data_IF_865153455824
#
_entry.id   IF_865153455824
#
_cell.length_a   1.000
_cell.length_b   1.000
_cell.length_c   1.000
_cell.angle_alpha   90.00
_cell.angle_beta   90.00
_cell.angle_gamma   90.00
#
_symmetry.space_group_name_H-M   'P 1'
#
loop_
_entity.id
_entity.type
_entity.pdbx_description
1 polymer ?
#
# COMPACT_ATOMS: atom_id res chain seq x y z
N UNK A 1 -19.34 -19.90 22.98
CA UNK A 1 -20.44 -18.95 22.15
C UNK A 1 -19.75 -17.87 21.85
N UNK A 2 -18.98 -16.79 22.40
CA UNK A 2 -18.24 -15.97 22.10
C UNK A 2 -16.81 -16.11 20.84
N UNK A 3 -16.06 -17.68 21.37
CA UNK A 3 -14.88 -17.61 20.22
C UNK A 3 -15.36 -17.93 18.66
N UNK A 4 -16.48 -18.50 18.40
CA UNK A 4 -17.59 -18.73 17.83
C UNK A 4 -17.99 -17.79 16.92
N UNK A 5 -18.60 -16.67 17.35
CA UNK A 5 -19.06 -15.43 16.83
C UNK A 5 -17.57 -14.69 16.28
N UNK A 6 -16.70 -15.07 16.92
CA UNK A 6 -15.54 -14.00 16.61
C UNK A 6 -14.98 -14.98 15.88
N UNK A 7 -15.04 -15.85 15.39
CA UNK A 7 -14.16 -16.65 14.22
C UNK A 7 -15.13 -16.17 13.13
N UNK A 8 -16.32 -16.96 13.62
CA UNK A 8 -17.44 -15.96 12.15
C UNK A 8 -17.43 -14.73 11.63
N UNK A 9 -17.12 -13.91 12.75
CA UNK A 9 -16.91 -12.71 11.94
C UNK A 9 -15.56 -12.51 11.41
N UNK A 10 -14.34 -12.94 11.63
CA UNK A 10 -12.94 -12.98 11.13
C UNK A 10 -13.39 -13.65 9.84
N UNK A 11 -13.74 -14.55 9.32
CA UNK A 11 -14.31 -15.76 8.10
C UNK A 11 -14.71 -14.46 7.34
N UNK A 12 -16.27 -14.08 7.78
CA UNK A 12 -16.55 -12.85 7.24
C UNK A 12 -15.54 -11.16 6.69
N UNK A 13 -15.13 -10.94 7.45
CA UNK A 13 -14.03 -9.87 7.52
C UNK A 13 -13.14 -10.21 6.45
N UNK A 14 -12.91 -11.21 6.16
CA UNK A 14 -11.63 -12.31 5.12
C UNK A 14 -12.12 -12.19 3.85
N UNK A 15 -13.09 -12.95 3.62
CA UNK A 15 -14.12 -13.46 2.76
C UNK A 15 -14.68 -11.50 2.34
N UNK A 16 -15.04 -10.80 2.68
CA UNK A 16 -15.23 -9.54 1.98
C UNK A 16 -14.44 -8.91 1.27
N UNK A 17 -13.10 -9.02 2.28
CA UNK A 17 -11.43 -8.23 1.43
C UNK A 17 -10.95 -9.12 0.80
N UNK A 18 -11.27 -10.67 0.48
CA UNK A 18 -10.67 -10.88 -0.92
C UNK A 18 -12.00 -10.88 -1.88
N UNK A 19 -13.26 -10.68 -1.72
CA UNK A 19 -13.91 -10.43 -2.63
C UNK A 19 -13.64 -8.92 -3.58
N UNK A 20 -13.55 -8.01 -2.80
CA UNK A 20 -13.20 -6.58 -3.06
C UNK A 20 -11.64 -6.67 -4.07
N UNK A 21 -11.02 -7.20 -3.67
CA UNK A 21 -9.80 -7.79 -4.05
C UNK A 21 -9.81 -8.22 -5.18
N UNK A 22 -10.30 -9.54 -5.56
CA UNK A 22 -10.95 -10.47 -6.76
C UNK A 22 -11.59 -8.87 -7.83
N UNK A 23 -12.67 -8.89 -7.25
CA UNK A 23 -13.46 -7.47 -8.55
C UNK A 23 -12.15 -6.45 -8.87
N UNK A 24 -11.61 -5.97 -7.60
CA UNK A 24 -10.46 -5.00 -8.63
C UNK A 24 -9.19 -5.37 -9.33
N UNK A 25 -8.93 -6.99 -9.17
CA UNK A 25 -7.76 -7.87 -10.14
C UNK A 25 -8.35 -7.76 -11.04
N UNK A 26 -9.81 -8.73 -11.31
CA UNK A 26 -10.65 -8.52 -12.83
C UNK A 26 -10.83 -7.16 -13.42
N UNK A 27 -11.17 -6.18 -12.71
CA UNK A 27 -11.15 -4.86 -13.51
C UNK A 27 -9.55 -4.85 -14.21
N UNK A 28 -8.25 -4.89 -13.18
CA UNK A 28 -7.27 -4.46 -13.44
C UNK A 28 -6.81 -5.01 -14.74
N UNK A 29 -7.74 -6.15 -15.06
CA UNK A 29 -7.12 -7.39 -16.18
C UNK A 29 -7.85 -6.63 -17.66
N UNK A 30 -9.08 -5.90 -17.15
CA UNK A 30 -9.78 -5.19 -18.25
C UNK A 30 -9.40 -3.97 -18.37
N UNK A 31 -8.29 -3.51 -17.70
CA UNK A 31 -7.98 -2.45 -18.02
C UNK A 31 -6.37 -1.98 -18.82
N UNK A 32 -5.49 -3.59 -18.72
CA UNK A 32 -4.16 -3.34 -18.99
C UNK A 32 -3.23 -2.47 -18.02
N UNK A 33 -1.95 -2.81 -18.15
CA UNK A 33 -1.40 -1.73 -17.71
C UNK A 33 -0.81 -0.58 -18.54
N UNK A 34 -0.97 0.84 -17.89
CA UNK A 34 -0.28 1.08 -16.67
C UNK A 34 -1.57 1.05 -15.62
N UNK A 35 -2.73 1.02 -16.00
CA UNK A 35 -4.22 1.43 -14.82
C UNK A 35 -4.23 0.00 -14.21
N UNK A 36 -4.17 -1.15 -14.76
CA UNK A 36 -4.32 -2.17 -13.69
C UNK A 36 -3.79 -1.98 -12.32
N UNK A 37 -2.36 -2.04 -12.47
CA UNK A 37 -1.56 -2.17 -11.30
C UNK A 37 -2.35 -1.01 -10.27
N UNK A 38 -2.58 0.33 -10.71
CA UNK A 38 -2.84 1.24 -9.86
C UNK A 38 -4.03 1.02 -9.53
N UNK A 39 -5.05 0.60 -10.17
CA UNK A 39 -6.40 0.15 -9.15
C UNK A 39 -6.14 -0.84 -8.41
N UNK A 40 -5.58 -1.78 -8.44
CA UNK A 40 -5.26 -2.95 -7.59
C UNK A 40 -4.81 -2.20 -6.35
N UNK A 41 -3.49 -1.48 -6.54
CA UNK A 41 -2.46 -0.83 -5.13
C UNK A 41 -3.79 -0.13 -4.56
N UNK A 42 -4.57 1.46 -5.25
CA UNK A 42 -5.34 2.05 -4.94
C UNK A 42 -6.83 1.23 -4.08
N UNK A 43 -6.86 -0.05 -4.48
CA UNK A 43 -7.94 -1.06 -3.84
C UNK A 43 -7.69 -1.10 -2.59
N UNK A 44 -6.49 -1.89 -2.38
CA UNK A 44 -5.77 -2.28 -1.33
C UNK A 44 -5.65 -1.25 -0.36
N UNK A 45 -4.90 0.18 -0.27
CA UNK A 45 -5.39 1.34 0.32
C UNK A 45 -6.11 1.73 0.46
N UNK A 46 -7.22 1.36 -0.22
CA UNK A 46 -8.34 2.21 0.39
C UNK A 46 -8.87 0.68 1.60
N UNK A 47 -9.15 0.06 1.39
CA UNK A 47 -9.18 -1.39 2.15
C UNK A 47 -8.93 -1.05 4.00
N UNK A 48 -7.08 -0.83 3.22
CA UNK A 48 -6.76 -0.46 4.82
C UNK A 48 -6.87 0.72 5.45
N UNK A 49 -7.34 1.62 4.65
CA UNK A 49 -7.68 3.61 5.14
C UNK A 49 -9.44 3.02 5.97
N UNK A 50 -10.11 2.10 5.25
CA UNK A 50 -10.86 1.89 5.94
C UNK A 50 -11.45 0.59 7.03
N UNK A 51 -10.49 0.37 6.96
CA UNK A 51 -10.15 -0.75 8.25
C UNK A 51 -9.83 0.18 9.72
N UNK A 52 -8.73 0.68 9.21
CA UNK A 52 -7.99 2.07 10.17
C UNK A 52 -9.44 2.78 10.80
N UNK A 53 -9.96 3.67 10.19
CA UNK A 53 -11.64 4.38 10.32
C UNK A 53 -12.37 3.42 10.96
N UNK A 54 -13.03 2.68 10.68
CA UNK A 54 -13.21 1.64 11.44
C UNK A 54 -13.26 1.39 12.72
N UNK A 55 -11.92 0.96 13.36
CA UNK A 55 -11.25 0.77 14.25
C UNK A 55 -11.31 2.22 14.95
N UNK A 56 -10.91 3.31 14.80
CA UNK A 56 -10.98 4.42 15.36
C UNK A 56 -12.59 5.26 15.68
N UNK A 57 -13.44 4.49 14.69
CA UNK A 57 -14.77 4.93 15.53
C UNK A 57 -15.52 4.14 16.16
N UNK A 58 -14.66 3.07 17.03
CA UNK A 58 -14.87 1.97 18.03
C UNK A 58 -14.54 2.80 19.54
N UNK A 59 -13.49 4.06 19.44
CA UNK A 59 -13.03 4.66 20.18
C UNK A 59 -12.49 4.24 21.28
N UNK A 60 -11.83 2.97 20.86
CA UNK A 60 -10.69 3.02 22.10
C UNK A 60 -9.46 2.46 21.74
N UNK A 61 -9.06 3.47 20.52
CA UNK A 61 -7.90 3.03 19.75
C UNK A 61 -6.90 4.46 19.69
N UNK A 62 -5.87 4.22 20.56
CA UNK A 62 -4.89 5.60 20.73
C UNK A 62 -4.39 5.65 19.88
N UNK A 63 -4.14 7.42 19.14
CA UNK A 63 -3.81 7.93 18.11
C UNK A 63 -2.24 7.40 17.92
N UNK A 64 -1.73 6.96 18.85
CA UNK A 64 -0.13 5.90 17.75
C UNK A 64 -0.75 4.38 17.31
N UNK A 65 -1.65 3.94 17.15
CA UNK A 65 -2.28 2.79 16.73
C UNK A 65 -2.57 3.01 15.49
N UNK A 66 -2.78 3.93 14.76
CA UNK A 66 -2.96 4.39 13.40
C UNK A 66 -1.48 4.01 12.48
N UNK A 67 -0.20 4.67 13.67
CA UNK A 67 1.08 4.70 13.27
C UNK A 67 1.70 2.91 12.91
N UNK A 68 1.35 2.55 14.20
CA UNK A 68 1.65 0.68 14.44
C UNK A 68 0.72 0.21 13.32
N UNK A 69 -0.53 0.14 12.90
CA UNK A 69 -0.26 -0.57 11.31
C UNK A 69 0.12 -0.22 10.62
N UNK A 70 0.41 0.73 10.08
CA UNK A 70 1.57 1.59 9.20
C UNK A 70 2.68 0.62 9.03
N UNK A 71 3.18 0.60 10.23
CA UNK A 71 4.79 0.35 9.73
C UNK A 71 4.35 -1.78 9.64
N UNK A 72 3.43 -2.35 10.43
CA UNK A 72 3.06 -3.30 10.82
C UNK A 72 2.93 -3.83 8.91
N UNK A 73 2.09 -3.36 8.20
CA UNK A 73 1.35 -3.40 6.97
C UNK A 73 2.93 -3.26 6.06
N UNK A 74 3.64 -2.32 5.81
CA UNK A 74 4.75 -1.85 5.34
C UNK A 74 6.13 -3.02 5.59
N UNK A 75 5.99 -3.60 6.69
CA UNK A 75 6.80 -5.07 7.13
C UNK A 75 6.26 -6.01 6.41
N UNK A 76 5.45 -6.23 6.43
CA UNK A 76 4.33 -7.15 5.82
C UNK A 76 4.53 -7.34 4.20
N UNK A 77 4.43 -6.29 3.67
CA UNK A 77 4.77 -6.43 2.17
C UNK A 77 6.11 -6.06 1.46
N UNK A 78 6.96 -5.46 2.51
CA UNK A 78 8.46 -5.48 1.92
C UNK A 78 8.97 -7.06 2.44
N UNK A 79 9.28 -7.20 3.43
CA UNK A 79 9.71 -8.41 4.39
C UNK A 79 8.84 -9.72 4.03
N UNK A 80 7.67 -9.50 4.27
CA UNK A 80 6.62 -10.62 3.76
C UNK A 80 6.67 -11.56 2.56
N UNK A 81 5.29 -10.28 2.02
CA UNK A 81 5.52 -10.39 0.88
C UNK A 81 6.25 -10.88 -0.77
N UNK A 82 7.18 -9.68 -0.17
CA UNK A 82 8.20 -9.46 -1.64
C UNK A 82 9.33 -10.26 -1.20
N UNK A 83 9.87 -10.84 0.02
CA UNK A 83 10.46 -11.62 0.67
C UNK A 83 10.26 -12.95 0.40
N UNK A 84 9.08 -13.63 0.82
CA UNK A 84 8.60 -14.60 0.25
C UNK A 84 8.81 -14.67 -1.26
N UNK A 85 8.19 -13.83 -1.92
CA UNK A 85 8.32 -14.08 -3.38
C UNK A 85 9.50 -14.57 -4.23
N UNK A 86 10.36 -13.56 -3.41
CA UNK A 86 12.12 -14.10 -3.89
C UNK A 86 12.63 -15.14 -3.64
N UNK A 87 11.87 -15.67 -2.09
CA UNK A 87 12.31 -17.28 -1.83
C UNK A 87 11.69 -18.24 -2.80
N UNK A 88 10.73 -18.65 -3.68
CA UNK A 88 9.41 -19.35 -3.89
C UNK A 88 10.63 -18.71 -5.38
N UNK A 89 10.69 -17.71 -5.94
CA UNK A 89 11.26 -17.40 -7.45
C UNK A 89 12.34 -17.96 -7.05
N UNK A 90 13.35 -17.60 -6.48
CA UNK A 90 14.28 -18.09 -6.41
C UNK A 90 15.10 -19.73 -5.94
N UNK A 91 13.81 -20.26 -5.24
CA UNK A 91 13.96 -21.98 -5.53
C UNK A 91 14.14 -22.12 -7.03
N UNK A 92 13.49 -21.51 -7.74
CA UNK A 92 12.14 -22.22 -8.70
C UNK A 92 13.11 -21.44 -10.42
N UNK A 93 13.86 -20.20 -10.59
CA UNK A 93 14.56 -19.78 -11.38
C UNK A 93 16.00 -18.85 -10.75
N UNK A 94 16.92 -19.20 -11.13
CA UNK A 94 18.36 -19.14 -10.69
C UNK A 94 18.48 -17.42 -10.93
N UNK A 95 17.73 -16.71 -11.85
CA UNK A 95 17.52 -15.69 -12.37
C UNK A 95 16.38 -14.75 -12.35
N UNK A 96 15.67 -13.96 -11.90
CA UNK A 96 14.44 -13.71 -11.97
C UNK A 96 14.47 -12.13 -13.00
N UNK A 97 13.77 -12.69 -14.11
CA UNK A 97 13.89 -11.79 -15.22
C UNK A 97 12.68 -10.47 -14.85
N UNK A 98 13.46 -9.70 -14.65
CA UNK A 98 12.57 -8.55 -13.61
C UNK A 98 12.76 -7.09 -14.56
N UNK A 99 11.52 -6.50 -15.12
CA UNK A 99 11.85 -5.22 -15.78
C UNK A 99 12.06 -4.18 -14.86
N UNK A 100 13.68 -3.97 -14.80
CA UNK A 100 13.97 -3.58 -14.14
C UNK A 100 13.72 -1.31 -14.77
N UNK A 101 13.20 -1.28 -15.82
CA UNK A 101 12.74 -0.09 -16.34
C UNK A 101 11.27 0.14 -15.52
N UNK A 102 10.61 -0.52 -15.55
CA UNK A 102 9.59 -0.53 -14.20
C UNK A 102 9.82 0.00 -13.10
N UNK A 103 10.69 -0.97 -12.66
CA UNK A 103 10.78 -0.93 -11.40
C UNK A 103 11.20 0.44 -10.95
N UNK A 104 12.53 0.53 -11.96
CA UNK A 104 13.35 2.39 -11.34
C UNK A 104 12.36 3.08 -11.33
N UNK A 105 11.26 3.40 -11.94
CA UNK A 105 10.49 4.32 -12.28
C UNK A 105 9.32 4.40 -11.14
N UNK A 106 8.79 3.18 -10.84
CA UNK A 106 8.38 2.55 -9.31
C UNK A 106 8.91 3.68 -8.03
N UNK A 107 10.28 2.70 -8.17
CA UNK A 107 11.62 2.73 -6.66
C UNK A 107 11.39 4.19 -6.87
N UNK A 108 12.20 5.14 -7.94
CA UNK A 108 12.03 6.54 -8.39
C UNK A 108 10.97 7.34 -7.20
N UNK A 109 9.97 7.22 -7.22
CA UNK A 109 8.84 7.51 -6.71
C UNK A 109 8.61 7.24 -5.07
N UNK A 110 8.68 5.97 -5.00
CA UNK A 110 8.22 5.46 -3.63
C UNK A 110 9.05 5.93 -2.84
N UNK A 111 10.12 6.00 -2.75
CA UNK A 111 11.63 6.35 -1.55
C UNK A 111 11.46 7.40 -1.00
N UNK A 112 11.08 8.81 -1.93
CA UNK A 112 11.24 9.88 -1.29
C UNK A 112 9.54 10.18 -0.93
N UNK A 113 8.25 9.56 -0.98
CA UNK A 113 6.91 9.59 -0.16
C UNK A 113 7.59 8.86 0.96
N UNK A 114 7.90 7.71 0.86
CA UNK A 114 8.22 6.61 2.02
C UNK A 114 9.16 7.59 3.29
N UNK A 115 10.19 8.14 2.42
CA UNK A 115 11.02 9.11 3.72
C UNK A 115 10.50 10.38 4.09
N UNK A 116 9.59 10.78 3.59
CA UNK A 116 8.81 11.81 3.86
C UNK A 116 7.38 11.63 5.36
N UNK A 117 6.70 10.63 4.79
CA UNK A 117 5.68 10.04 5.74
C UNK A 117 6.16 8.95 6.88
N UNK A 118 7.15 8.24 6.80
CA UNK A 118 7.83 7.56 7.72
C UNK A 118 8.91 7.82 8.35
N UNK A 119 10.00 8.53 7.84
CA UNK A 119 11.02 8.73 8.85
C UNK A 119 11.29 10.36 9.35
N UNK A 120 10.65 11.37 8.57
CA UNK A 120 10.10 12.94 8.85
C UNK A 120 9.47 12.35 10.42
N UNK A 121 8.74 12.03 10.41
CA UNK A 121 8.33 11.57 12.12
C UNK A 121 9.08 11.56 13.16
N UNK A 122 10.05 10.25 13.11
CA UNK A 122 10.83 9.57 13.29
C UNK A 122 12.06 10.74 13.65
N UNK A 123 12.45 11.65 13.44
CA UNK A 123 13.27 12.52 13.50
C UNK A 123 12.78 13.56 14.45
N UNK A 124 11.56 14.04 14.45
CA UNK A 124 11.33 15.08 15.53
C UNK A 124 11.57 14.32 16.97
N UNK A 125 11.50 15.61 18.18
CA UNK A 125 11.92 14.94 19.36
C UNK A 125 10.56 14.94 19.78
N UNK A 126 9.76 13.37 20.44
CA UNK A 126 8.38 13.21 20.87
C UNK A 126 7.53 12.79 19.48
N UNK A 127 8.29 12.63 18.46
CA UNK A 127 7.73 11.04 17.27
C UNK A 127 6.50 11.55 17.03
N UNK A 128 5.90 13.36 17.22
CA UNK A 128 4.54 13.32 17.30
C UNK A 128 4.36 14.71 16.20
N UNK A 129 3.70 14.68 15.32
CA UNK A 129 3.77 16.27 14.99
C UNK A 129 2.57 17.48 15.44
N UNK A 130 2.96 18.67 15.48
CA UNK A 130 1.72 19.24 16.06
C UNK A 130 0.73 19.31 15.04
N UNK A 131 -0.11 19.67 15.55
CA UNK A 131 -1.85 19.42 14.55
C UNK A 131 -1.34 20.43 13.29
N UNK A 132 -0.85 21.51 13.21
CA UNK A 132 -0.49 22.81 11.86
C UNK A 132 0.58 22.09 10.94
N UNK A 133 1.42 21.03 11.94
CA UNK A 133 2.56 20.35 10.85
C UNK A 133 1.99 19.21 10.17
N UNK A 134 1.22 18.29 10.59
CA UNK A 134 0.67 17.07 10.11
C UNK A 134 -0.50 17.55 8.95
N UNK A 135 -1.11 18.62 9.21
CA UNK A 135 -1.77 19.00 8.27
C UNK A 135 -0.99 19.68 6.82
N UNK A 136 0.27 20.44 7.19
CA UNK A 136 0.88 20.99 6.11
C UNK A 136 1.43 19.45 5.50
N UNK A 137 1.98 18.51 6.20
CA UNK A 137 2.81 17.16 5.64
C UNK A 137 1.63 17.09 5.12
N UNK A 138 0.53 16.57 4.96
CA UNK A 138 -0.79 15.71 4.50
C UNK A 138 -0.76 16.46 3.32
N UNK A 139 -0.78 17.66 3.11
CA UNK A 139 -1.07 18.19 1.85
C UNK A 139 -0.02 18.14 0.65
N UNK A 140 1.28 17.95 1.42
CA UNK A 140 2.73 17.72 0.19
C UNK A 140 2.85 16.81 -0.08
N UNK A 141 1.94 15.48 0.88
CA UNK A 141 2.01 14.31 0.35
C UNK A 141 1.44 13.99 -0.20
N UNK A 142 0.00 14.38 -0.26
CA UNK A 142 -1.11 14.07 -1.24
C UNK A 142 -0.40 14.74 -2.38
N UNK A 143 0.16 15.88 -2.68
CA UNK A 143 0.58 16.54 -3.45
C UNK A 143 1.77 15.94 -4.54
N UNK A 144 2.47 15.48 -4.02
CA UNK A 144 3.46 14.08 -4.03
C UNK A 144 3.18 12.71 -4.64
N UNK A 145 2.01 12.48 -4.16
CA UNK A 145 1.14 11.38 -4.83
C UNK A 145 0.66 11.95 -5.97
N UNK A 146 0.10 12.79 -6.11
CA UNK A 146 -0.64 13.33 -7.07
C UNK A 146 0.50 13.30 -8.97
N UNK A 147 1.04 13.89 -7.98
CA UNK A 147 2.48 13.79 -8.94
C UNK A 147 3.22 12.32 -9.24
N UNK A 148 2.90 11.18 -8.57
CA UNK A 148 3.69 9.95 -8.86
C UNK A 148 2.16 9.42 -9.60
N UNK A 149 0.61 9.71 -9.40
CA UNK A 149 -0.07 9.49 -10.13
C UNK A 149 -0.17 9.72 -11.37
N UNK A 150 0.21 11.17 -11.63
CA UNK A 150 0.66 11.77 -13.23
C UNK A 150 2.24 10.99 -13.67
N UNK A 151 3.11 10.92 -13.62
CA UNK A 151 4.35 10.22 -13.79
C UNK A 151 3.61 8.61 -14.20
N UNK A 152 2.91 7.58 -13.32
CA UNK A 152 2.04 6.72 -13.92
C UNK A 152 1.34 6.68 -15.32
N UNK A 153 0.61 7.54 -15.14
CA UNK A 153 -0.20 7.68 -16.77
C UNK A 153 -0.40 8.85 -17.50
N UNK A 154 1.55 9.39 -17.42
CA UNK A 154 1.46 10.40 -18.82
C UNK A 154 3.07 9.80 -19.13
N UNK A 155 3.74 8.48 -18.65
CA UNK A 155 4.63 7.46 -19.26
C UNK A 155 3.30 6.76 -20.10
N UNK A 156 3.21 6.68 -21.04
CA UNK A 156 2.74 5.22 -22.11
C UNK A 156 4.23 4.66 -22.18
N UNK A 157 3.59 3.34 -21.63
CA UNK A 157 4.98 2.22 -21.91
C UNK A 157 5.42 2.41 -23.24
N UNK A 158 6.72 2.72 -24.10
CA UNK A 158 7.02 2.65 -25.12
C UNK A 158 6.87 0.99 -25.70
N UNK A 159 5.89 1.55 -26.99
CA UNK A 159 5.18 0.02 -27.23
C UNK A 159 6.56 -0.81 -27.32
N UNK A 160 6.55 -2.08 -26.41
CA UNK A 160 6.89 -3.13 -26.78
C UNK A 160 7.02 -3.53 -28.10
N UNK A 161 7.84 -3.23 -29.37
CA UNK A 161 7.33 -3.83 -30.48
C UNK A 161 7.75 -5.35 -29.86
N UNK A 162 7.54 -6.37 -30.78
CA UNK A 162 7.54 -7.77 -30.83
C UNK A 162 8.30 -8.13 -30.50
#
# INVERSE_FOLDING_TARGET
MVIAINILALVGILSSAFSVVRHADVLAHRLGEPYGSLILSLSVVILEVSLISALMATGDAAPTLMRDTLYSIIMIVTGGLVGFSLLLGGRKFATQYMNLFGIKQYLIALFPLAIIVLVFPMALPGANFSTGQSLLVAVISAAMYGVFLLIQTKNPSEPVCL
#
